data_IF_998137021133
#
_entry.id   IF_998137021133
#
_cell.length_a   1.000
_cell.length_b   1.000
_cell.length_c   1.000
_cell.angle_alpha   90.00
_cell.angle_beta   90.00
_cell.angle_gamma   90.00
#
_symmetry.space_group_name_H-M   'P 1'
#
loop_
_entity.id
_entity.type
_entity.pdbx_description
1 polymer ?
#
# COMPACT_ATOMS: atom_id res chain seq x y z
N UNK A 1 -5.35 -19.63 9.00
CA UNK A 1 -6.75 -19.57 8.42
C UNK A 1 -6.49 -18.79 6.97
N UNK A 2 -6.97 -19.30 6.08
CA UNK A 2 -6.83 -18.55 4.85
C UNK A 2 -7.74 -16.98 4.74
N UNK A 3 -7.42 -16.40 4.33
CA UNK A 3 -8.31 -14.90 3.66
C UNK A 3 -9.56 -15.18 3.59
N UNK A 4 -10.18 -14.73 4.33
CA UNK A 4 -12.01 -14.91 3.24
C UNK A 4 -12.89 -13.71 4.44
N UNK A 5 -13.56 -13.03 3.06
CA UNK A 5 -14.90 -12.52 3.00
C UNK A 5 -16.19 -12.39 3.91
N UNK A 6 -16.32 -11.88 4.78
CA UNK A 6 -17.04 -12.14 5.46
C UNK A 6 -18.77 -11.21 5.44
N UNK A 7 -19.60 -11.58 4.31
CA UNK A 7 -20.54 -10.73 4.12
C UNK A 7 -21.60 -10.58 4.78
N UNK A 8 -21.75 -11.43 6.13
CA UNK A 8 -22.83 -11.32 6.89
C UNK A 8 -23.99 -9.84 7.45
N UNK A 9 -22.96 -8.55 7.70
CA UNK A 9 -23.49 -7.36 7.94
C UNK A 9 -23.86 -6.76 6.53
N UNK A 10 -23.72 -7.11 6.01
CA UNK A 10 -24.42 -6.48 4.15
C UNK A 10 -25.69 -7.23 4.20
N UNK A 11 -26.35 -8.09 4.73
CA UNK A 11 -27.50 -8.76 4.29
C UNK A 11 -29.01 -8.43 4.30
N UNK A 12 -28.89 -7.18 5.24
CA UNK A 12 -30.04 -6.10 5.29
C UNK A 12 -29.76 -5.12 4.06
N UNK A 13 -28.34 -5.26 3.36
CA UNK A 13 -28.40 -3.96 2.48
C UNK A 13 -28.27 -4.56 1.15
N UNK A 14 -27.69 -5.97 0.74
CA UNK A 14 -27.79 -6.66 -0.38
C UNK A 14 -28.13 -7.99 -0.05
N UNK A 15 -28.86 -8.71 -1.13
CA UNK A 15 -29.53 -9.96 -1.25
C UNK A 15 -28.72 -10.82 -2.39
N UNK A 16 -28.99 -11.87 -2.94
CA UNK A 16 -27.82 -12.88 -3.33
C UNK A 16 -28.71 -12.32 -4.71
N UNK A 17 -29.72 -12.13 -4.71
CA UNK A 17 -30.44 -11.75 -6.25
C UNK A 17 -29.47 -10.40 -6.78
N UNK A 18 -28.96 -10.07 -6.39
CA UNK A 18 -28.09 -8.23 -6.41
C UNK A 18 -26.64 -9.11 -7.19
N UNK A 19 -26.13 -9.87 -5.98
CA UNK A 19 -25.10 -10.87 -6.59
C UNK A 19 -24.98 -11.58 -8.05
N UNK A 20 -26.43 -12.18 -8.00
CA UNK A 20 -26.34 -12.95 -8.68
C UNK A 20 -26.56 -12.18 -10.44
N UNK A 21 -27.16 -11.20 -10.20
CA UNK A 21 -27.39 -10.32 -11.42
C UNK A 21 -26.36 -9.54 -11.68
N UNK A 22 -25.31 -9.47 -10.84
CA UNK A 22 -24.17 -8.39 -11.40
C UNK A 22 -22.86 -9.42 -12.06
N UNK A 23 -22.90 -10.68 -11.24
CA UNK A 23 -21.99 -11.92 -11.88
C UNK A 23 -21.81 -12.16 -13.09
N UNK A 24 -22.49 -12.62 -14.31
CA UNK A 24 -22.19 -12.19 -15.71
C UNK A 24 -21.09 -11.11 -15.88
N UNK A 25 -21.20 -10.10 -15.32
CA UNK A 25 -20.18 -8.60 -15.35
C UNK A 25 -18.43 -9.30 -15.29
N UNK A 26 -18.81 -10.10 -13.79
CA UNK A 26 -17.44 -10.20 -13.08
C UNK A 26 -17.01 -11.55 -14.22
N UNK A 27 -17.58 -12.19 -14.89
CA UNK A 27 -17.55 -13.15 -15.77
C UNK A 27 -16.56 -12.65 -17.19
N UNK A 28 -17.05 -11.52 -17.62
CA UNK A 28 -16.67 -10.93 -18.43
C UNK A 28 -15.19 -10.28 -18.26
N UNK A 29 -15.37 -9.65 -17.03
CA UNK A 29 -14.09 -8.81 -16.39
C UNK A 29 -12.67 -9.80 -16.26
N UNK A 30 -12.95 -11.05 -16.09
CA UNK A 30 -12.35 -12.08 -15.83
C UNK A 30 -11.74 -12.13 -16.91
N UNK A 31 -12.29 -13.09 -17.78
CA UNK A 31 -12.43 -13.92 -19.26
C UNK A 31 -11.34 -12.42 -19.74
N UNK A 32 -11.51 -11.27 -19.75
CA UNK A 32 -11.02 -9.98 -20.05
C UNK A 32 -9.52 -9.94 -19.58
N UNK A 33 -9.50 -10.32 -18.40
CA UNK A 33 -8.27 -10.12 -17.31
C UNK A 33 -7.21 -11.79 -18.05
N UNK A 34 -7.79 -12.63 -18.09
CA UNK A 34 -6.77 -13.97 -18.51
C UNK A 34 -6.38 -13.58 -19.90
N UNK A 35 -7.64 -13.23 -20.70
CA UNK A 35 -7.26 -12.98 -21.94
C UNK A 35 -5.83 -11.61 -22.15
N UNK A 36 -5.76 -11.03 -21.12
CA UNK A 36 -5.10 -9.95 -21.36
C UNK A 36 -5.65 -9.08 -22.75
N UNK A 37 -6.65 -8.71 -22.96
CA UNK A 37 -6.94 -7.80 -24.11
C UNK A 37 -7.74 -6.77 -23.72
N UNK A 38 -8.26 -6.38 -22.35
CA UNK A 38 -8.85 -5.60 -21.61
C UNK A 38 -8.19 -4.13 -22.12
N UNK A 39 -8.59 -3.04 -21.47
CA UNK A 39 -7.74 -1.51 -21.30
C UNK A 39 -7.01 -1.48 -20.68
N UNK A 40 -5.87 -1.13 -20.30
CA UNK A 40 -4.83 -1.58 -19.91
C UNK A 40 -3.94 -2.77 -19.71
N UNK A 41 -3.92 -3.69 -20.68
CA UNK A 41 -3.39 -5.22 -20.76
C UNK A 41 -2.10 -4.87 -20.84
N UNK A 42 -1.70 -4.06 -21.16
CA UNK A 42 0.08 -3.67 -21.07
C UNK A 42 0.34 -3.78 -20.16
N UNK A 43 -0.27 -3.49 -18.71
CA UNK A 43 0.15 -3.57 -17.26
C UNK A 43 -0.46 -4.62 -16.13
N UNK A 44 -0.61 -5.79 -16.84
CA UNK A 44 -1.13 -7.03 -16.43
C UNK A 44 0.07 -7.95 -15.55
N UNK A 45 1.41 -7.58 -15.57
CA UNK A 45 2.78 -8.92 -14.78
C UNK A 45 2.13 -9.54 -13.65
N UNK A 46 1.97 -8.48 -13.04
CA UNK A 46 0.67 -8.14 -11.28
C UNK A 46 0.56 -9.62 -11.31
N UNK A 47 -0.65 -10.21 -12.47
CA UNK A 47 -1.28 -11.16 -12.23
C UNK A 47 -0.77 -12.30 -12.25
N UNK A 48 0.96 -12.93 -12.59
CA UNK A 48 1.19 -13.99 -12.57
C UNK A 48 3.09 -13.81 -11.92
N UNK A 49 2.86 -12.60 -11.28
CA UNK A 49 4.25 -12.35 -10.95
C UNK A 49 4.45 -13.23 -9.26
N UNK A 50 3.73 -13.71 -8.41
CA UNK A 50 4.08 -14.49 -7.27
C UNK A 50 4.58 -15.80 -7.73
N UNK A 51 4.38 -16.45 -8.71
CA UNK A 51 4.79 -17.70 -9.00
C UNK A 51 6.08 -17.25 -10.64
N UNK A 52 5.88 -16.32 -11.27
CA UNK A 52 6.38 -16.49 -12.82
C UNK A 52 7.36 -15.61 -12.70
N UNK A 53 8.01 -15.12 -10.95
CA UNK A 53 9.14 -14.11 -10.82
C UNK A 53 10.41 -14.06 -11.61
N UNK A 54 11.08 -13.29 -11.54
CA UNK A 54 12.89 -13.68 -11.70
C UNK A 54 13.46 -14.23 -10.93
N UNK A 55 13.68 -15.66 -10.62
CA UNK A 55 14.50 -16.16 -9.30
C UNK A 55 15.51 -15.56 -9.11
N UNK A 56 16.57 -15.62 -10.40
CA UNK A 56 17.79 -15.22 -10.50
C UNK A 56 17.62 -13.69 -9.14
N UNK A 57 17.26 -12.27 -10.18
CA UNK A 57 17.29 -11.21 -9.44
C UNK A 57 16.62 -11.43 -8.11
N UNK A 58 15.39 -12.64 -7.73
CA UNK A 58 15.34 -12.66 -6.76
C UNK A 58 16.17 -12.75 -5.40
N UNK A 59 16.94 -13.63 -5.70
CA UNK A 59 17.95 -14.10 -4.94
C UNK A 59 19.30 -12.79 -5.14
N UNK A 60 19.61 -12.21 -5.84
CA UNK A 60 19.97 -10.95 -5.79
C UNK A 60 19.65 -9.85 -4.72
N UNK A 61 18.30 -9.60 -4.74
CA UNK A 61 17.53 -8.47 -3.73
C UNK A 61 17.98 -9.28 -2.22
N UNK A 62 17.93 -11.02 -2.41
CA UNK A 62 18.40 -11.06 -0.76
C UNK A 62 19.82 -10.84 -0.44
N UNK A 63 20.67 -11.16 -1.70
CA UNK A 63 22.08 -10.99 -0.97
C UNK A 63 22.25 -9.21 -0.95
N UNK A 64 22.00 -8.51 -0.97
CA UNK A 64 21.69 -7.43 -1.43
C UNK A 64 21.42 -6.69 -0.24
N UNK A 65 20.28 -7.72 -0.04
CA UNK A 65 19.56 -7.20 1.72
C UNK A 65 20.64 -7.24 2.72
N UNK A 66 21.10 -8.51 2.52
CA UNK A 66 21.89 -8.91 3.66
C UNK A 66 23.43 -8.51 3.82
N UNK A 67 23.49 -7.91 2.53
CA UNK A 67 25.00 -6.49 2.01
C UNK A 67 24.30 -5.18 3.14
N UNK A 68 23.49 -5.17 2.52
CA UNK A 68 23.30 -3.54 3.72
C UNK A 68 23.18 -3.96 5.21
N UNK A 69 22.14 -4.79 5.51
CA UNK A 69 22.22 -5.16 6.68
C UNK A 69 23.63 -5.51 7.42
N UNK A 70 24.25 -5.63 6.72
CA UNK A 70 26.01 -5.65 7.65
C UNK A 70 26.81 -4.58 7.50
N UNK A 71 26.88 -3.90 6.40
CA UNK A 71 27.48 -3.33 5.73
C UNK A 71 26.83 -1.28 6.88
N UNK A 72 25.39 -1.24 7.11
CA UNK A 72 24.67 0.16 7.51
C UNK A 72 23.65 0.02 8.38
N UNK A 73 23.82 0.92 9.26
CA UNK A 73 23.14 1.29 10.23
C UNK A 73 21.50 1.80 9.99
N UNK A 74 21.87 2.29 9.23
CA UNK A 74 20.39 3.19 8.41
C UNK A 74 20.07 2.58 6.77
N UNK A 75 19.11 2.11 6.25
CA UNK A 75 18.77 2.69 4.75
C UNK A 75 17.64 3.37 4.54
N UNK A 76 17.66 4.38 3.72
CA UNK A 76 16.99 5.42 3.27
C UNK A 76 16.59 4.97 1.89
N UNK A 77 15.58 4.59 1.94
CA UNK A 77 14.85 4.35 0.63
C UNK A 77 14.00 5.60 -0.04
N UNK A 78 14.44 6.11 -1.12
CA UNK A 78 14.34 7.22 -1.70
C UNK A 78 13.04 6.59 -2.93
N UNK A 79 11.50 6.95 -3.00
CA UNK A 79 10.65 6.85 -3.67
C UNK A 79 9.31 7.56 -3.21
N UNK A 80 8.45 7.46 -4.14
CA UNK A 80 7.06 7.99 -4.28
C UNK A 80 6.08 7.23 -4.34
N UNK A 81 4.92 7.27 -4.02
CA UNK A 81 3.74 6.57 -4.47
C UNK A 81 4.29 5.08 -4.62
N UNK A 82 3.81 4.63 -5.68
CA UNK A 82 4.27 3.04 -5.34
C UNK A 82 5.45 1.92 -5.38
N UNK A 83 6.52 3.15 -5.44
CA UNK A 83 7.78 2.75 -5.11
C UNK A 83 8.10 3.25 -3.41
N UNK A 84 6.74 3.48 -2.79
CA UNK A 84 6.87 4.04 -1.13
C UNK A 84 6.32 3.02 -0.71
N UNK A 85 4.93 3.40 -0.87
CA UNK A 85 3.44 2.90 -0.05
C UNK A 85 3.53 1.40 0.11
N UNK A 86 3.88 0.52 -0.70
CA UNK A 86 3.86 -0.85 -0.89
C UNK A 86 4.80 -1.47 0.05
N UNK A 87 5.83 -0.87 0.28
CA UNK A 87 6.85 -1.40 1.08
C UNK A 87 7.25 -1.53 2.42
N UNK A 88 6.54 0.23 2.60
CA UNK A 88 6.37 0.65 3.91
C UNK A 88 5.19 0.02 4.31
N UNK A 89 4.15 0.01 3.97
CA UNK A 89 2.90 -0.79 4.27
C UNK A 89 2.89 -2.36 4.72
N UNK A 90 3.96 -3.35 3.81
CA UNK A 90 4.08 -4.76 4.53
C UNK A 90 5.44 -4.59 5.50
N UNK A 91 6.05 -3.53 5.47
CA UNK A 91 7.08 -3.92 6.81
C UNK A 91 6.53 -2.96 8.11
N UNK A 92 5.33 -1.68 8.34
CA UNK A 92 4.46 -1.51 9.46
C UNK A 92 3.57 -2.46 9.71
N UNK A 93 3.17 -3.50 8.75
CA UNK A 93 2.19 -4.65 8.86
C UNK A 93 3.11 -6.13 9.76
N UNK A 94 4.21 -6.11 9.21
CA UNK A 94 4.82 -7.13 10.26
C UNK A 94 5.49 -6.96 10.99
N UNK A 95 6.09 -5.92 11.31
CA UNK A 95 7.30 -5.70 11.84
C UNK A 95 6.57 -4.73 13.34
N UNK A 96 5.32 -4.22 12.76
CA UNK A 96 5.15 -3.08 14.04
C UNK A 96 5.61 -1.49 13.47
N UNK A 97 4.45 -0.53 13.67
CA UNK A 97 5.03 0.65 13.43
C UNK A 97 6.26 1.23 14.10
N UNK A 98 6.64 0.62 15.37
CA UNK A 98 7.79 1.05 16.38
C UNK A 98 8.93 0.19 15.82
N UNK A 99 9.03 -0.75 14.55
CA UNK A 99 9.91 -1.35 14.11
C UNK A 99 11.49 -0.91 14.45
N UNK A 100 12.20 0.14 13.56
CA UNK A 100 13.05 1.34 13.95
C UNK A 100 13.56 1.45 15.17
N UNK A 101 12.48 1.29 16.27
CA UNK A 101 13.02 1.66 17.83
C UNK A 101 13.27 0.20 18.67
N UNK A 102 12.32 -0.86 17.97
CA UNK A 102 12.58 -1.72 18.71
C UNK A 102 13.54 -2.71 18.25
N UNK A 103 13.92 -3.00 17.33
CA UNK A 103 15.10 -3.99 16.50
C UNK A 103 16.33 -3.06 16.43
N UNK A 104 17.28 -3.64 17.13
CA UNK A 104 18.77 -3.39 17.08
C UNK A 104 19.22 -3.70 16.51
N UNK A 105 19.07 -3.78 14.62
CA UNK A 105 19.48 -4.04 13.22
C UNK A 105 19.39 -2.72 12.63
N UNK A 106 19.48 -2.75 11.26
CA UNK A 106 19.49 -1.90 10.08
C UNK A 106 17.93 -0.93 10.57
N UNK A 107 17.74 0.48 10.68
CA UNK A 107 17.17 1.24 10.61
C UNK A 107 16.07 1.57 9.23
N UNK A 108 15.25 1.81 8.82
CA UNK A 108 14.72 2.01 7.43
C UNK A 108 13.53 3.34 7.45
N UNK A 109 14.50 4.21 6.79
CA UNK A 109 13.69 5.39 6.44
C UNK A 109 13.10 5.75 5.15
N UNK A 110 12.27 6.47 4.59
CA UNK A 110 12.08 6.61 3.19
C UNK A 110 11.59 8.43 3.56
N UNK A 111 11.96 8.31 2.17
CA UNK A 111 12.22 10.05 1.74
C UNK A 111 11.91 9.95 0.22
N UNK A 112 11.86 11.10 0.07
CA UNK A 112 11.29 11.00 -1.65
C UNK A 112 9.99 11.30 -2.18
N UNK A 113 9.12 11.08 -1.00
CA UNK A 113 7.00 10.62 -1.11
C UNK A 113 7.24 12.25 -0.57
N UNK A 114 7.98 12.98 -0.54
CA UNK A 114 7.50 14.78 -0.15
C UNK A 114 8.76 15.95 -0.14
N UNK A 115 8.24 17.16 -0.96
CA UNK A 115 9.10 18.06 -1.32
C UNK A 115 9.43 19.18 -0.02
N UNK A 116 8.56 18.70 0.61
CA UNK A 116 8.83 19.31 3.02
C UNK A 116 10.48 19.42 2.91
N UNK A 117 11.12 20.94 3.15
CA UNK A 117 12.47 20.91 3.37
C UNK A 117 12.47 20.05 4.64
N UNK A 118 11.59 20.69 5.65
CA UNK A 118 11.53 20.40 6.61
C UNK A 118 11.53 18.68 7.06
N UNK A 119 10.93 17.77 6.37
CA UNK A 119 11.01 16.47 6.41
C UNK A 119 12.37 15.85 5.68
N UNK A 120 12.67 16.42 4.53
CA UNK A 120 14.12 16.34 4.21
C UNK A 120 15.38 16.31 5.25
N UNK A 121 14.99 17.57 6.01
CA UNK A 121 16.27 17.38 7.13
C UNK A 121 16.33 16.37 8.07
N UNK A 122 14.96 16.37 8.61
CA UNK A 122 14.61 15.37 9.71
C UNK A 122 15.49 13.96 9.29
N UNK A 123 15.39 13.45 7.86
CA UNK A 123 16.04 12.57 7.31
C UNK A 123 17.71 12.65 7.21
N UNK A 124 17.98 13.81 7.33
CA UNK A 124 19.91 14.30 7.18
C UNK A 124 20.28 13.74 8.56
N UNK A 125 19.55 14.33 9.55
CA UNK A 125 19.76 14.00 10.49
C UNK A 125 19.69 12.96 11.45
N UNK A 126 18.87 11.91 10.53
CA UNK A 126 18.74 10.34 11.61
C UNK A 126 19.62 9.68 10.42
N UNK A 127 20.82 10.33 9.52
CA UNK A 127 21.67 9.93 8.35
C UNK A 127 23.06 10.26 9.68
N UNK A 128 22.63 11.15 9.72
CA UNK A 128 24.08 12.24 10.37
C UNK A 128 24.87 11.01 11.02
N UNK A 129 26.49 10.77 10.98
CA UNK A 129 27.63 10.24 11.85
C UNK A 129 27.07 8.89 11.99
N UNK A 130 26.31 8.16 11.16
CA UNK A 130 26.15 6.72 11.03
C UNK A 130 26.44 6.22 9.56
N UNK A 131 26.40 4.86 9.44
CA UNK A 131 26.82 4.26 7.90
C UNK A 131 25.39 4.40 7.48
N UNK A 132 25.24 5.21 6.42
CA UNK A 132 24.25 4.45 6.00
C UNK A 132 24.00 4.16 4.24
N UNK A 133 23.07 3.38 3.69
CA UNK A 133 22.90 3.35 2.60
C UNK A 133 21.48 3.49 1.66
N UNK A 134 21.67 3.91 0.41
CA UNK A 134 20.32 4.66 -0.14
C UNK A 134 20.24 3.33 -1.35
N UNK A 135 18.49 3.16 -1.28
CA UNK A 135 17.70 2.24 -2.14
C UNK A 135 17.04 3.75 -2.97
N UNK A 136 17.27 4.18 -4.24
CA UNK A 136 16.53 4.92 -4.73
C UNK A 136 15.88 4.24 -5.90
N UNK A 137 14.19 4.46 -6.12
CA UNK A 137 13.49 3.90 -6.71
C UNK A 137 12.73 4.79 -7.17
N UNK A 138 13.16 5.11 -9.00
CA UNK A 138 12.20 5.39 -9.93
C UNK A 138 12.75 5.02 -11.12
N UNK A 139 11.85 4.30 -11.96
CA UNK A 139 11.42 3.85 -12.95
C UNK A 139 12.52 4.89 -14.41
N UNK A 140 11.45 6.36 -14.02
CA UNK A 140 12.52 7.01 -15.50
C UNK A 140 14.20 7.88 -14.72
N UNK A 141 13.63 7.99 -13.54
CA UNK A 141 14.66 8.54 -13.04
C UNK A 141 14.50 10.05 -12.92
N UNK A 142 13.14 10.14 -12.98
CA UNK A 142 13.17 12.15 -13.14
C UNK A 142 11.82 12.04 -12.68
N UNK A 143 11.39 11.66 -11.87
CA UNK A 143 10.05 11.90 -10.71
C UNK A 143 10.92 12.94 -9.95
N UNK A 144 10.26 14.09 -9.62
CA UNK A 144 10.62 15.40 -9.35
C UNK A 144 11.14 15.00 -7.89
N UNK A 145 10.07 14.14 -6.96
CA UNK A 145 10.60 14.41 -5.41
C UNK A 145 11.75 13.47 -5.08
N UNK A 146 11.45 12.39 -5.68
CA UNK A 146 12.83 11.36 -5.78
C UNK A 146 14.05 11.88 -5.91
N UNK A 147 13.60 12.25 -7.41
CA UNK A 147 14.87 12.99 -7.74
C UNK A 147 16.23 13.91 -6.59
N UNK A 148 14.89 14.95 -6.31
CA UNK A 148 15.65 16.27 -5.14
C UNK A 148 16.12 15.39 -4.24
N UNK A 149 15.24 14.67 -3.62
CA UNK A 149 16.23 13.42 -2.15
C UNK A 149 17.29 12.44 -2.68
N UNK A 150 17.25 12.04 -3.79
CA UNK A 150 18.31 11.16 -4.09
C UNK A 150 19.93 12.28 -4.31
N UNK A 151 19.50 13.28 -4.45
CA UNK A 151 20.71 14.24 -5.05
C UNK A 151 21.09 14.97 -3.35
N UNK A 152 20.39 15.36 -2.82
CA UNK A 152 20.67 15.53 -1.48
C UNK A 152 21.34 14.40 -0.50
N UNK A 153 21.02 13.13 -0.38
CA UNK A 153 21.52 12.18 -0.15
C UNK A 153 22.52 12.08 -0.56
N UNK A 154 22.50 11.81 -1.68
CA UNK A 154 23.85 11.42 -2.23
C UNK A 154 25.36 11.93 -2.22
N UNK A 155 25.01 13.45 -2.24
CA UNK A 155 26.01 14.37 -1.85
C UNK A 155 26.65 13.80 -0.61
N UNK A 156 25.17 13.53 0.40
CA UNK A 156 25.33 13.29 1.80
C UNK A 156 26.17 12.20 2.31
N UNK A 157 25.99 11.08 1.36
CA UNK A 157 26.53 10.10 1.86
C UNK A 157 28.17 10.31 1.08
N UNK A 158 28.33 10.27 -0.28
CA UNK A 158 29.63 10.98 -0.64
C UNK A 158 30.54 12.33 -0.17
N UNK A 159 30.07 13.06 1.05
CA UNK A 159 30.78 14.08 1.27
C UNK A 159 31.35 13.01 2.93
N UNK A 160 30.46 12.36 3.63
CA UNK A 160 30.53 11.32 4.65
C UNK A 160 31.97 10.07 4.52
N UNK A 161 31.49 9.54 3.33
CA UNK A 161 32.94 8.17 3.35
C UNK A 161 33.23 8.26 1.50
N UNK A 162 33.02 8.88 1.00
CA UNK A 162 34.09 9.56 -0.07
C UNK A 162 33.18 8.95 -1.48
N UNK A 163 33.41 9.45 -2.79
CA UNK A 163 32.55 8.92 -3.71
C UNK A 163 33.04 7.57 -4.11
N UNK A 164 34.02 6.73 -4.50
CA UNK A 164 34.52 5.31 -4.61
C UNK A 164 33.69 4.39 -3.48
N UNK A 165 33.08 4.40 -1.89
CA UNK A 165 32.48 3.94 -1.03
C UNK A 165 31.08 3.95 -0.94
N UNK A 166 30.64 5.71 -1.06
CA UNK A 166 29.53 6.06 -1.39
C UNK A 166 29.14 5.05 -2.82
N UNK A 167 29.34 4.91 -4.03
CA UNK A 167 29.08 3.73 -4.76
C UNK A 167 28.90 2.81 -4.06
N UNK A 168 28.99 2.18 -3.14
CA UNK A 168 29.20 0.60 -3.04
C UNK A 168 27.68 0.92 -2.26
N UNK A 169 27.17 1.98 -1.60
CA UNK A 169 25.89 2.10 -0.71
C UNK A 169 24.56 2.57 -1.10
N UNK A 170 24.76 2.62 -2.54
CA UNK A 170 23.79 3.15 -3.31
C UNK A 170 23.44 2.34 -4.80
N UNK A 171 22.04 1.43 -4.48
CA UNK A 171 21.25 0.50 -5.01
C UNK A 171 20.18 1.26 -5.62
N UNK A 172 20.11 1.08 -6.98
CA UNK A 172 19.23 2.03 -7.78
C UNK A 172 18.22 0.98 -8.42
N UNK A 173 16.45 1.25 -7.72
CA UNK A 173 15.64 0.08 -8.21
C UNK A 173 14.71 1.17 -9.46
N UNK A 174 14.83 0.47 -10.77
CA UNK A 174 14.63 1.54 -11.90
C UNK A 174 14.47 0.59 -13.58
N UNK A 175 14.31 1.45 -14.52
CA UNK A 175 13.85 0.58 -15.74
C UNK A 175 15.18 -0.02 -15.94
N UNK A 176 15.00 -1.43 -16.83
CA UNK A 176 16.02 -2.65 -16.94
C UNK A 176 16.72 -1.90 -18.20
N UNK A 177 16.56 -1.09 -18.78
CA UNK A 177 17.58 -0.57 -19.83
C UNK A 177 17.61 0.81 -19.93
N UNK A 178 16.57 1.78 -19.77
CA UNK A 178 16.58 2.76 -20.49
C UNK A 178 16.12 4.14 -19.46
N UNK A 179 16.43 5.27 -19.48
CA UNK A 179 16.24 6.41 -18.45
C UNK A 179 17.67 6.79 -17.43
N UNK A 180 17.52 8.09 -17.04
CA UNK A 180 18.32 8.43 -16.13
C UNK A 180 18.89 8.13 -15.19
N UNK A 181 18.38 7.73 -14.35
CA UNK A 181 18.78 6.46 -13.36
C UNK A 181 19.41 5.14 -13.61
N UNK A 182 18.55 4.99 -14.73
CA UNK A 182 19.37 3.49 -15.29
C UNK A 182 21.00 3.96 -15.80
N UNK A 183 21.21 4.75 -16.72
CA UNK A 183 22.34 5.55 -17.07
C UNK A 183 23.37 6.12 -16.04
N UNK A 184 22.99 6.58 -15.07
CA UNK A 184 23.79 7.23 -14.04
C UNK A 184 24.32 6.04 -13.10
N UNK A 185 23.47 4.81 -13.14
CA UNK A 185 23.64 3.73 -12.02
C UNK A 185 24.56 2.91 -12.76
N UNK A 186 24.44 2.63 -14.15
CA UNK A 186 25.53 1.85 -14.67
C UNK A 186 26.55 2.45 -14.98
N UNK A 187 26.82 3.75 -14.98
CA UNK A 187 28.20 5.05 -15.22
C UNK A 187 28.94 4.88 -13.87
N UNK A 188 28.32 4.94 -12.93
CA UNK A 188 28.92 4.46 -11.43
C UNK A 188 29.04 3.50 -10.73
N UNK A 189 28.78 2.42 -11.49
CA UNK A 189 28.36 0.66 -11.06
C UNK A 189 27.91 0.28 -10.06
N UNK A 190 26.45 0.87 -9.93
CA UNK A 190 25.39 0.80 -8.34
C UNK A 190 25.32 -0.46 -9.06
N UNK A 191 24.64 -1.67 -7.90
CA UNK A 191 24.02 -2.55 -8.16
C UNK A 191 22.70 -1.81 -9.02
N UNK A 192 21.42 -2.70 -9.54
CA UNK A 192 20.73 -2.27 -10.14
C UNK A 192 19.41 -3.00 -10.04
N UNK A 193 18.10 -3.45 -9.75
CA UNK A 193 17.04 -4.17 -9.67
C UNK A 193 15.83 -2.91 -10.44
N UNK A 194 15.33 -4.48 -11.15
CA UNK A 194 14.25 -4.15 -12.43
C UNK A 194 12.90 -3.44 -11.67
N UNK A 195 12.54 -2.53 -12.21
CA UNK A 195 10.72 -2.23 -12.13
C UNK A 195 10.14 -2.68 -13.25
N UNK A 196 9.73 -3.71 -13.94
CA UNK A 196 9.03 -4.26 -14.68
C UNK A 196 8.57 -3.66 -15.82
N UNK A 197 8.10 -3.81 -16.84
CA UNK A 197 7.68 -2.78 -17.65
C UNK A 197 5.89 -3.24 -17.65
N UNK A 198 5.65 -4.08 -17.21
CA UNK A 198 4.34 -4.34 -17.68
C UNK A 198 3.55 -4.89 -16.25
N UNK A 199 3.97 -3.90 -15.47
CA UNK A 199 3.42 -3.59 -13.48
C UNK A 199 3.25 -2.63 -13.09
N UNK A 200 2.26 -1.77 -13.32
CA UNK A 200 2.36 -0.60 -12.70
C UNK A 200 2.44 -0.35 -11.00
N UNK A 201 2.40 1.04 -11.00
CA UNK A 201 3.57 1.67 -9.49
C UNK A 201 3.15 0.66 -8.60
N UNK A 202 1.47 0.71 -8.34
CA UNK A 202 0.38 0.11 -7.23
C UNK A 202 0.45 -1.01 -6.56
N UNK A 203 0.86 -1.71 -8.30
CA UNK A 203 0.86 -3.11 -8.64
C UNK A 203 2.28 -3.58 -8.39
N UNK A 204 3.50 -3.27 -7.69
CA UNK A 204 4.63 -3.17 -7.43
C UNK A 204 5.45 -3.70 -6.60
N UNK A 205 4.73 -4.11 -5.36
CA UNK A 205 5.21 -4.19 -4.19
C UNK A 205 6.02 -5.49 -3.90
N UNK A 206 5.18 -6.47 -4.69
CA UNK A 206 6.11 -7.58 -4.87
C UNK A 206 7.34 -7.92 -5.91
N UNK A 207 7.33 -6.74 -6.46
CA UNK A 207 8.43 -6.65 -7.63
C UNK A 207 10.34 -6.23 -6.67
N UNK A 208 11.23 -5.84 -7.57
CA UNK A 208 12.29 -5.42 -6.37
C UNK A 208 12.24 -4.33 -6.04
N UNK A 209 11.01 -3.23 -6.67
CA UNK A 209 10.46 -1.88 -5.76
C UNK A 209 10.29 -2.06 -4.36
N UNK A 210 9.31 -3.06 -4.05
CA UNK A 210 8.94 -3.47 -2.55
C UNK A 210 10.19 -4.52 -1.60
N UNK A 211 9.99 -5.59 -2.30
CA UNK A 211 11.19 -7.01 -1.66
C UNK A 211 12.36 -6.30 -1.34
N UNK A 212 13.19 -5.52 -2.09
CA UNK A 212 14.58 -5.13 -1.31
C UNK A 212 13.77 -4.71 -0.24
N UNK A 213 13.69 -3.08 0.05
CA UNK A 213 13.66 -2.68 1.25
C UNK A 213 12.76 -3.76 2.37
N UNK A 214 11.75 -4.25 2.00
CA UNK A 214 11.29 -5.62 3.25
C UNK A 214 12.00 -6.37 3.53
N UNK A 215 13.27 -7.05 2.19
CA UNK A 215 13.93 -7.93 3.00
C UNK A 215 15.31 -7.26 3.81
N UNK A 216 15.24 -5.90 3.65
CA UNK A 216 16.43 -5.19 4.13
C UNK A 216 15.61 -4.85 5.80
N UNK A 217 14.60 -4.74 5.79
CA UNK A 217 13.85 -4.83 7.24
C UNK A 217 13.85 -6.25 8.32
N UNK A 218 14.18 -7.01 7.43
CA UNK A 218 14.97 -8.90 7.91
C UNK A 218 13.24 -9.53 7.88
N UNK A 219 11.99 -9.21 7.21
CA UNK A 219 10.80 -9.75 6.70
C UNK A 219 11.08 -10.64 5.92
N UNK A 220 10.83 -12.24 5.90
CA UNK A 220 11.04 -13.36 4.72
C UNK A 220 10.15 -13.14 3.60
N UNK A 221 10.96 -12.97 2.38
CA UNK A 221 10.39 -12.28 1.28
C UNK A 221 10.06 -13.59 0.77
N UNK A 222 10.05 -15.01 0.86
CA UNK A 222 9.60 -16.05 0.48
C UNK A 222 8.80 -16.79 0.92
N UNK A 223 8.53 -16.28 2.18
CA UNK A 223 7.01 -16.09 2.54
C UNK A 223 5.80 -15.47 1.91
N UNK A 224 6.38 -13.99 2.04
CA UNK A 224 5.75 -12.76 1.78
C UNK A 224 5.19 -13.33 0.11
N UNK A 225 5.84 -14.12 -0.69
CA UNK A 225 5.76 -14.20 -2.26
C UNK A 225 4.71 -15.59 -2.29
N UNK A 226 5.02 -16.41 -1.03
CA UNK A 226 4.16 -17.92 -1.14
C UNK A 226 2.80 -17.62 -0.61
N UNK A 227 2.60 -17.01 0.36
CA UNK A 227 1.01 -16.24 0.65
C UNK A 227 0.33 -15.29 -0.47
N UNK A 228 1.49 -14.44 -1.26
CA UNK A 228 0.88 -14.32 -2.84
C UNK A 228 0.47 -15.00 -3.83
N UNK A 229 1.33 -16.01 -3.94
CA UNK A 229 0.87 -17.57 -4.65
C UNK A 229 -0.29 -17.93 -4.44
N UNK A 230 -0.11 -18.25 -3.05
CA UNK A 230 -1.75 -19.22 -2.62
C UNK A 230 -2.96 -18.17 -2.39
N UNK A 231 -2.43 -16.95 -2.59
CA UNK A 231 -3.76 -15.38 -2.83
C UNK A 231 -4.49 -15.70 -4.63
N UNK A 232 -3.23 -15.81 -5.10
CA UNK A 232 -3.25 -16.28 -6.27
C UNK A 232 -4.16 -17.42 -6.88
N UNK A 233 -3.94 -18.46 -6.50
CA UNK A 233 -4.40 -19.92 -6.32
C UNK A 233 -5.86 -20.16 -6.28
N UNK A 234 -6.21 -19.17 -5.37
CA UNK A 234 -7.24 -18.85 -4.16
C UNK A 234 -8.47 -18.10 -5.55
N UNK A 235 -7.86 -16.57 -5.70
CA UNK A 235 -8.83 -15.49 -6.33
C UNK A 235 -8.33 -15.33 -7.79
N UNK A 236 -7.81 -15.95 -8.15
CA UNK A 236 -7.26 -16.19 -9.40
C UNK A 236 -8.82 -17.04 -10.47
N UNK A 237 -9.55 -17.93 -9.54
CA UNK A 237 -10.20 -18.71 -10.06
C UNK A 237 -11.75 -18.07 -10.79
N UNK A 238 -12.31 -18.35 -11.20
CA UNK A 238 -13.92 -18.11 -11.92
C UNK A 238 -14.88 -18.67 -11.10
N UNK A 239 -15.44 -18.12 -10.25
CA UNK A 239 -16.20 -18.76 -9.00
C UNK A 239 -17.32 -17.61 -8.19
N UNK A 240 -18.75 -18.42 -8.37
CA UNK A 240 -19.12 -17.33 -7.88
C UNK A 240 -18.91 -17.34 -5.82
N UNK A 241 -18.35 -17.75 -5.84
CA UNK A 241 -17.92 -18.16 -4.09
C UNK A 241 -16.34 -17.40 -4.14
N UNK A 242 -16.10 -16.85 -5.45
CA UNK A 242 -14.59 -15.98 -4.88
C UNK A 242 -14.88 -15.11 -4.23
N UNK A 243 -13.90 -14.73 -3.15
CA UNK A 243 -13.85 -13.25 -1.94
C UNK A 243 -13.67 -12.71 -2.90
N UNK A 244 -12.66 -12.28 -3.84
CA UNK A 244 -11.97 -11.09 -4.33
C UNK A 244 -13.33 -10.70 -5.13
N UNK A 245 -14.02 -11.55 -6.25
CA UNK A 245 -14.83 -11.41 -7.26
C UNK A 245 -16.14 -10.47 -6.04
N UNK A 246 -16.41 -11.51 -5.18
CA UNK A 246 -17.82 -10.94 -4.21
C UNK A 246 -17.41 -9.42 -3.49
N UNK A 247 -16.28 -9.72 -3.11
CA UNK A 247 -15.67 -7.95 -3.05
C UNK A 247 -16.12 -6.90 -4.04
N UNK A 248 -15.32 -7.20 -5.00
CA UNK A 248 -16.02 -6.46 -6.33
C UNK A 248 -17.07 -5.85 -6.20
N UNK A 249 -18.07 -7.13 -6.25
CA UNK A 249 -19.26 -6.80 -6.40
C UNK A 249 -20.45 -5.76 -5.19
N UNK A 250 -19.63 -6.48 -4.18
CA UNK A 250 -19.91 -5.80 -3.27
C UNK A 250 -20.02 -4.26 -3.26
N UNK A 251 -18.73 -3.83 -3.28
CA UNK A 251 -18.37 -2.26 -3.90
C UNK A 251 -18.99 -2.02 -5.15
N UNK A 252 -19.58 -2.50 -6.16
CA UNK A 252 -20.21 -1.77 -7.43
C UNK A 252 -21.51 -2.16 -7.06
N UNK A 253 -22.17 -2.86 -6.20
CA UNK A 253 -23.78 -3.07 -5.83
C UNK A 253 -24.10 -1.94 -5.62
N UNK A 254 -22.76 -1.56 -3.91
CA UNK A 254 -22.90 -0.51 -2.91
C UNK A 254 -22.92 0.95 -3.68
N UNK A 255 -22.09 0.63 -4.60
CA UNK A 255 -22.05 2.29 -5.62
C UNK A 255 -23.08 2.76 -6.15
N UNK A 256 -23.67 2.02 -7.01
CA UNK A 256 -24.89 1.91 -7.78
C UNK A 256 -26.14 2.20 -6.85
N UNK A 257 -25.94 1.84 -5.75
CA UNK A 257 -27.28 2.56 -4.19
C UNK A 257 -26.63 3.62 -3.70
N UNK A 258 -25.80 4.35 -4.68
CA UNK A 258 -25.61 5.71 -4.03
C UNK A 258 -24.49 6.22 -2.87
N UNK A 259 -23.72 4.88 -2.61
CA UNK A 259 -22.71 4.91 -1.61
C UNK A 259 -21.35 5.40 -2.41
N UNK A 260 -20.93 6.70 -2.51
CA UNK A 260 -19.61 7.04 -3.12
C UNK A 260 -18.46 7.02 -1.95
N UNK A 261 -18.13 6.71 -0.75
CA UNK A 261 -17.45 6.56 -0.31
C UNK A 261 -17.18 4.98 0.57
N UNK A 262 -15.76 4.69 0.49
CA UNK A 262 -15.43 3.23 1.48
C UNK A 262 -14.80 3.45 2.43
N UNK A 263 -14.77 2.77 3.34
CA UNK A 263 -13.99 2.89 4.66
C UNK A 263 -13.57 2.02 5.05
N UNK A 264 -12.04 1.68 4.62
CA UNK A 264 -11.08 0.64 5.32
C UNK A 264 -10.54 0.84 6.46
N UNK A 265 -11.29 -0.19 7.14
CA UNK A 265 -10.80 -0.31 9.02
C UNK A 265 -10.58 -1.39 9.52
N UNK A 266 -9.68 -0.95 9.91
CA UNK A 266 -8.69 -2.25 10.91
C UNK A 266 -8.85 -1.59 12.52
N UNK A 267 -8.60 -2.88 13.67
CA UNK A 267 -8.52 -2.43 14.65
C UNK A 267 -7.03 -2.71 15.06
N UNK A 268 -6.24 -2.91 14.51
CA UNK A 268 -4.59 -3.34 14.76
C UNK A 268 -3.99 -1.71 14.21
N UNK A 269 -3.11 -0.83 15.12
CA UNK A 269 -2.48 -0.12 14.03
C UNK A 269 -1.55 0.18 13.32
N UNK A 270 -0.91 -1.38 13.03
CA UNK A 270 -0.10 -1.60 12.50
C UNK A 270 0.14 -1.41 11.20
N UNK A 271 -1.20 -1.46 10.66
CA UNK A 271 -2.17 -1.87 9.53
C UNK A 271 -2.50 -0.53 9.25
N UNK A 272 -2.12 0.56 9.81
CA UNK A 272 -2.11 2.19 8.58
C UNK A 272 -1.12 2.05 7.54
N UNK A 273 -0.35 2.25 7.34
CA UNK A 273 0.32 1.77 6.37
C UNK A 273 -0.40 1.25 4.86
N UNK A 274 -0.75 0.00 5.31
CA UNK A 274 -1.75 -0.80 4.46
C UNK A 274 -3.06 0.00 4.34
N UNK A 275 -3.20 0.86 4.90
CA UNK A 275 -4.76 1.85 4.51
C UNK A 275 -4.27 2.70 3.38
N UNK A 276 -2.56 3.24 3.41
CA UNK A 276 -2.97 4.29 2.60
C UNK A 276 -2.24 3.40 1.46
N UNK A 277 -2.02 2.40 1.15
CA UNK A 277 -1.57 1.68 0.04
C UNK A 277 -2.89 1.13 -0.43
N UNK A 278 -4.10 0.96 0.27
CA UNK A 278 -5.09 0.85 -0.43
C UNK A 278 -6.05 1.86 -0.77
N UNK A 279 -5.35 3.13 -0.48
CA UNK A 279 -5.98 4.43 -0.32
C UNK A 279 -5.42 4.45 -2.19
N UNK A 280 -4.16 4.36 -2.46
CA UNK A 280 -3.77 4.42 -3.53
C UNK A 280 -4.18 3.69 -4.78
N UNK A 281 -4.33 2.31 -4.09
CA UNK A 281 -4.67 1.01 -4.94
C UNK A 281 -5.37 1.31 -6.00
N UNK A 282 -6.82 1.72 -4.64
CA UNK A 282 -8.39 1.91 -5.13
C UNK A 282 -8.93 3.74 -5.66
N UNK A 283 -8.46 4.27 -5.31
CA UNK A 283 -8.44 5.31 -5.95
C UNK A 283 -7.56 5.90 -7.28
N UNK A 284 -6.31 5.24 -7.32
CA UNK A 284 -5.77 5.50 -8.67
C UNK A 284 -6.54 4.52 -9.94
N UNK A 285 -7.27 3.44 -9.42
CA UNK A 285 -7.36 2.45 -10.52
C UNK A 285 -8.92 2.68 -10.69
N UNK A 286 -9.84 3.54 -9.93
CA UNK A 286 -11.52 3.58 -10.29
C UNK A 286 -11.58 4.98 -10.25
N UNK A 287 -10.68 5.88 -9.63
CA UNK A 287 -11.15 7.40 -9.84
C UNK A 287 -11.23 8.30 -11.10
N UNK A 288 -11.65 7.46 -12.20
CA UNK A 288 -11.94 8.00 -13.72
C UNK A 288 -12.82 7.90 -14.23
N UNK A 289 -13.21 9.40 -15.20
CA UNK A 289 -14.45 9.18 -16.08
C UNK A 289 -15.27 9.66 -14.98
N UNK A 290 -14.88 10.43 -14.44
CA UNK A 290 -16.19 11.20 -12.84
C UNK A 290 -16.81 10.13 -12.21
N UNK A 291 -16.38 8.67 -12.05
CA UNK A 291 -16.64 7.31 -11.38
C UNK A 291 -15.64 6.92 -10.77
N UNK A 292 -15.92 6.09 -9.36
CA UNK A 292 -15.35 5.47 -9.04
C UNK A 292 -15.71 5.91 -6.87
N UNK A 293 -15.67 4.67 -6.37
CA UNK A 293 -16.10 4.98 -4.88
C UNK A 293 -14.79 5.95 -4.15
N UNK A 294 -14.54 6.63 -3.47
CA UNK A 294 -13.70 7.46 -2.32
C UNK A 294 -13.30 6.55 -2.11
N UNK A 295 -11.70 6.14 -1.87
CA UNK A 295 -11.16 5.07 -0.44
C UNK A 295 -10.75 6.49 0.42
N UNK A 296 -11.32 5.86 1.60
CA UNK A 296 -11.01 6.18 2.75
C UNK A 296 -10.21 5.23 4.08
N UNK A 297 -9.79 5.57 4.71
CA UNK A 297 -10.03 4.58 6.05
C UNK A 297 -9.92 4.96 7.37
N UNK A 298 -9.90 4.07 8.22
CA UNK A 298 -9.73 4.61 9.65
C UNK A 298 -9.02 3.35 10.67
N UNK A 299 -8.18 3.52 11.58
CA UNK A 299 -7.72 2.71 12.49
C UNK A 299 -8.37 3.47 14.05
N UNK A 300 -9.34 2.08 14.06
CA UNK A 300 -10.15 1.90 15.30
C UNK A 300 -9.08 1.32 16.58
N UNK A 301 -9.08 1.51 17.89
CA UNK A 301 -10.38 2.55 18.53
C UNK A 301 -10.35 4.03 18.20
N UNK A 302 -8.92 4.58 17.66
CA UNK A 302 -8.56 5.79 17.78
C UNK A 302 -9.49 6.37 17.02
N UNK A 303 -10.03 5.84 15.50
CA UNK A 303 -10.60 7.14 14.96
C UNK A 303 -12.43 6.70 15.10
N UNK A 304 -12.74 6.32 16.02
CA UNK A 304 -14.10 5.89 16.40
C UNK A 304 -14.20 7.38 17.44
N UNK A 305 -12.89 7.75 18.05
CA UNK A 305 -12.84 8.81 18.55
C UNK A 305 -13.22 10.54 17.63
N UNK A 306 -12.66 10.28 16.61
CA UNK A 306 -12.92 11.48 15.65
C UNK A 306 -13.83 11.31 14.40
N UNK A 307 -14.07 10.19 14.09
CA UNK A 307 -14.86 9.85 12.69
C UNK A 307 -16.30 9.01 13.28
N UNK A 308 -15.88 8.45 14.21
CA UNK A 308 -17.24 7.61 14.94
C UNK A 308 -18.46 8.17 15.09
N UNK A 309 -18.87 9.60 15.41
CA UNK A 309 -19.84 10.32 15.01
C UNK A 309 -20.71 10.28 13.69
N UNK A 310 -19.51 10.47 13.36
CA UNK A 310 -20.07 11.00 11.73
C UNK A 310 -20.51 9.42 11.23
N UNK A 311 -19.70 8.18 11.28
CA UNK A 311 -20.04 6.68 10.74
C UNK A 311 -21.14 6.36 11.32
N UNK A 312 -21.63 6.76 12.52
CA UNK A 312 -22.57 6.20 13.42
C UNK A 312 -23.80 7.19 12.89
N UNK A 313 -23.96 8.11 12.60
CA UNK A 313 -25.16 9.26 12.73
C UNK A 313 -25.15 10.45 11.54
N UNK A 314 -24.14 10.17 10.73
CA UNK A 314 -23.88 11.10 9.42
C UNK A 314 -24.64 10.76 8.32
N UNK A 315 -24.02 11.69 7.10
CA UNK A 315 -24.71 10.66 5.47
C UNK A 315 -24.29 9.98 5.20
N UNK A 316 -25.19 9.07 4.99
CA UNK A 316 -25.41 7.73 4.72
C UNK A 316 -24.96 7.00 3.06
N UNK A 317 -23.54 8.13 3.01
CA UNK A 317 -23.07 8.13 1.33
C UNK A 317 -21.81 7.10 1.91
N UNK A 318 -21.92 6.28 3.26
CA UNK A 318 -20.41 5.26 3.08
C UNK A 318 -21.14 4.02 3.36
N UNK A 319 -19.68 3.16 3.02
CA UNK A 319 -20.35 1.25 3.69
C UNK A 319 -18.81 1.43 4.16
N UNK A 320 -18.49 0.30 5.14
CA UNK A 320 -17.32 0.24 5.52
C UNK A 320 -17.15 -1.16 5.33
N UNK A 321 -15.46 -1.62 5.26
CA UNK A 321 -14.92 -2.47 5.25
C UNK A 321 -13.70 -3.23 6.24
N UNK A 322 -14.14 -3.76 7.47
CA UNK A 322 -13.00 -4.12 8.18
C UNK A 322 -12.37 -5.37 8.12
N UNK A 323 -10.54 -4.92 8.02
CA UNK A 323 -10.20 -5.86 8.14
C UNK A 323 -9.83 -6.48 9.33
N UNK A 324 -10.56 -7.74 9.65
CA UNK A 324 -10.63 -8.38 10.71
C UNK A 324 -9.10 -9.29 11.12
N UNK A 325 -8.03 -9.34 11.63
CA UNK A 325 -6.69 -9.80 12.04
C UNK A 325 -7.37 -10.25 13.49
N UNK A 326 -7.52 -11.85 13.44
CA UNK A 326 -7.69 -12.87 14.08
C UNK A 326 -6.78 -13.32 15.39
N UNK A 327 -5.56 -12.90 14.73
CA UNK A 327 -4.30 -13.04 15.74
C UNK A 327 -3.42 -12.20 15.85
N UNK A 328 -3.23 -11.35 17.20
CA UNK A 328 -2.01 -10.31 17.33
C UNK A 328 -1.28 -11.01 16.95
N UNK A 329 0.50 -9.95 16.32
CA UNK A 329 1.36 -10.22 17.00
C UNK A 329 2.05 -10.42 18.73
N UNK A 330 1.54 -9.92 19.51
CA UNK A 330 1.80 -10.03 20.57
C UNK A 330 0.36 -9.85 21.69
N UNK A 331 0.32 -10.18 22.66
CA UNK A 331 -0.60 -9.77 23.75
C UNK A 331 -0.25 -9.53 24.88
N UNK A 332 -1.65 -8.75 25.70
CA UNK A 332 -0.86 -8.18 27.37
C UNK A 332 -2.06 -8.87 27.92
N UNK A 333 -1.94 -9.41 29.45
CA UNK A 333 -2.89 -9.96 30.76
C UNK A 333 -3.34 -8.43 30.91
N UNK A 334 -4.29 -8.63 31.56
CA UNK A 334 -4.86 -7.67 32.18
C UNK A 334 -5.23 -7.96 33.98
N UNK A 335 -4.14 -7.41 34.59
CA UNK A 335 -3.96 -7.41 35.77
C UNK A 335 -5.08 -7.17 36.68
N UNK A 336 -5.41 -7.43 37.86
CA UNK A 336 -6.44 -6.97 38.81
C UNK A 336 -5.65 -5.45 39.52
N UNK A 337 -5.95 -4.19 39.53
CA UNK A 337 -6.14 -3.44 40.43
C UNK A 337 -6.60 -3.06 41.09
N UNK A 338 -5.70 -3.32 42.27
CA UNK A 338 -6.41 -2.91 43.82
C UNK A 338 -7.21 -1.59 44.17
N UNK A 339 -7.99 -1.45 44.67
CA UNK A 339 -8.63 -0.66 45.23
C UNK A 339 -9.67 0.08 43.64
N UNK A 340 -9.60 -0.79 42.31
CA UNK A 340 -10.44 -0.48 41.33
C UNK A 340 -10.82 0.84 40.99
N UNK A 341 -10.01 2.02 41.47
CA UNK A 341 -10.26 2.81 41.44
C UNK A 341 -10.59 4.26 40.11
N UNK A 342 -10.42 2.65 38.54
CA UNK A 342 -10.63 3.59 36.85
C UNK A 342 -12.23 2.56 36.76
N UNK A 343 -12.37 1.50 37.91
CA UNK A 343 -13.63 0.49 37.85
C UNK A 343 -13.54 -0.51 36.49
N UNK A 344 -12.41 -0.68 36.17
CA UNK A 344 -11.47 -1.24 34.94
C UNK A 344 -11.68 -3.43 35.37
N UNK A 345 -11.91 -3.86 36.86
CA UNK A 345 -11.51 -4.48 37.23
C UNK A 345 -12.37 -6.13 37.06
N UNK A 346 -13.18 -5.00 36.15
CA UNK A 346 -14.25 -6.22 35.46
C UNK A 346 -13.54 -6.94 33.69
N UNK A 347 -12.47 -6.19 33.91
CA UNK A 347 -11.43 -6.60 32.23
C UNK A 347 -10.65 -7.17 32.84
N UNK A 348 -10.21 -7.49 33.83
CA UNK A 348 -9.45 -8.15 34.59
C UNK A 348 -9.27 -9.72 34.35
N UNK A 349 -8.52 -10.23 34.31
CA UNK A 349 -8.01 -11.64 34.42
C UNK A 349 -8.48 -12.73 32.40
N UNK A 350 -8.44 -11.18 31.86
CA UNK A 350 -8.69 -11.68 30.44
C UNK A 350 -7.24 -10.98 29.59
N UNK A 351 -7.39 -11.04 28.24
CA UNK A 351 -6.20 -10.91 27.53
C UNK A 351 -6.59 -9.34 26.72
N UNK A 352 -5.52 -8.24 26.73
CA UNK A 352 -6.40 -7.03 25.84
C UNK A 352 -7.02 -7.60 24.37
N UNK A 353 -6.42 -8.42 23.97
CA UNK A 353 -7.17 -8.70 21.97
C UNK A 353 -8.08 -9.42 22.53
N UNK A 354 -9.10 -9.82 23.47
CA UNK A 354 -10.15 -10.35 23.73
C UNK A 354 -10.94 -8.28 24.23
N UNK A 355 -10.70 -7.52 24.27
CA UNK A 355 -10.84 -6.36 24.65
C UNK A 355 -11.26 -6.02 23.43
N UNK A 356 -9.93 -5.70 22.82
CA UNK A 356 -10.12 -5.21 20.99
C UNK A 356 -10.96 -5.76 20.17
N UNK A 357 -11.25 -7.08 20.25
CA UNK A 357 -12.22 -8.11 19.73
C UNK A 357 -13.81 -7.55 19.99
N UNK A 358 -13.94 -7.49 21.53
CA UNK A 358 -15.32 -6.69 22.27
C UNK A 358 -15.63 -5.71 21.28
N UNK A 359 -14.35 -4.75 21.37
CA UNK A 359 -14.64 -3.40 20.94
C UNK A 359 -14.70 -3.07 19.46
N UNK A 360 -14.69 -4.11 18.61
CA UNK A 360 -14.75 -4.27 16.72
C UNK A 360 -16.30 -4.72 16.78
N UNK A 361 -16.30 -6.03 17.52
CA UNK A 361 -17.93 -6.88 17.10
C UNK A 361 -18.92 -5.69 17.77
N UNK A 362 -18.74 -4.75 19.19
CA UNK A 362 -19.59 -3.44 19.16
C UNK A 362 -20.01 -2.57 18.69
N UNK A 363 -18.91 -2.20 17.68
CA UNK A 363 -19.00 -1.40 16.74
C UNK A 363 -19.37 -1.59 15.53
N UNK A 364 -19.33 -2.81 15.22
CA UNK A 364 -20.07 -3.48 13.77
C UNK A 364 -21.74 -3.43 13.86
N UNK A 365 -21.63 -4.06 15.13
CA UNK A 365 -23.74 -4.06 15.43
C UNK A 365 -23.86 -2.68 15.66
N UNK A 366 -23.35 -1.42 16.36
CA UNK A 366 -24.04 -0.12 16.41
C UNK A 366 -23.92 0.28 14.90
N UNK A 367 -22.98 0.35 14.25
CA UNK A 367 -22.88 1.03 12.83
C UNK A 367 -23.97 0.10 11.70
N UNK A 368 -24.01 -0.94 12.26
CA UNK A 368 -24.81 -2.17 11.06
C UNK A 368 -26.68 -1.33 11.39
N UNK A 369 -26.69 -1.33 12.89
CA UNK A 369 -28.29 -0.69 13.19
C UNK A 369 -28.21 0.44 12.93
N UNK A 370 -27.00 1.34 13.09
CA UNK A 370 -27.40 2.80 12.48
C UNK A 370 -27.46 3.21 10.79
N UNK A 371 -27.80 1.81 10.05
CA UNK A 371 -27.49 1.37 8.50
C UNK A 371 -26.79 1.95 7.79
N UNK A 372 -25.53 1.47 8.61
CA UNK A 372 -24.11 1.49 7.43
C UNK A 372 -23.99 -0.02 7.39
N UNK A 373 -23.55 -0.30 5.74
CA UNK A 373 -23.24 -1.30 5.07
C UNK A 373 -22.06 -1.65 5.81
N UNK A 374 -21.85 -2.88 6.06
CA UNK A 374 -20.68 -3.41 6.95
C UNK A 374 -19.87 -5.04 6.44
N UNK A 375 -18.81 -5.07 5.75
CA UNK A 375 -18.03 -6.38 5.39
C UNK A 375 -16.82 -6.55 5.98
N UNK A 376 -16.44 -8.11 6.19
CA UNK A 376 -15.48 -8.02 6.87
C UNK A 376 -14.26 -9.37 6.15
N UNK A 377 -13.18 -8.40 6.05
CA UNK A 377 -11.83 -9.26 5.43
C UNK A 377 -11.44 -10.19 6.29
N UNK A 378 -11.53 -11.20 6.31
CA UNK A 378 -11.06 -11.74 7.95
C UNK A 378 -9.42 -12.66 6.90
N UNK A 379 -8.42 -11.86 8.38
CA UNK A 379 -7.17 -12.65 7.85
C UNK A 379 -6.43 -13.20 9.34
N UNK A 380 -5.60 -14.71 9.28
CA UNK A 380 -5.37 -15.16 10.30
C UNK A 380 -4.04 -14.34 10.92
N UNK A 381 -3.65 -13.37 10.46
CA UNK A 381 -2.29 -12.68 11.39
C UNK A 381 -1.81 -12.15 10.01
N UNK A 382 -0.56 -10.80 10.21
CA UNK A 382 -0.69 -10.01 10.07
C UNK A 382 1.24 -10.28 9.52
N UNK A 383 1.18 -11.96 9.34
CA UNK A 383 2.20 -12.47 9.19
C UNK A 383 2.78 -12.08 7.32
N UNK A 384 4.13 -12.37 7.32
CA UNK A 384 5.12 -12.44 5.86
C UNK A 384 3.66 -12.93 4.92
N UNK A 385 3.18 -14.24 5.16
CA UNK A 385 2.44 -15.04 4.39
C UNK A 385 1.13 -14.28 4.22
N UNK A 386 0.22 -13.80 5.16
CA UNK A 386 -1.12 -12.98 5.38
C UNK A 386 -1.24 -12.16 4.49
N UNK A 387 0.14 -11.14 4.71
CA UNK A 387 0.01 -9.77 4.23
C UNK A 387 -0.02 -10.35 2.54
N UNK A 388 1.20 -11.24 2.09
CA UNK A 388 0.59 -11.68 0.49
C UNK A 388 -0.22 -11.95 0.18
N UNK A 389 -1.16 -13.02 1.03
CA UNK A 389 -2.56 -13.12 0.68
C UNK A 389 -3.28 -12.05 0.51
N UNK A 390 -3.24 -11.04 1.00
CA UNK A 390 -4.24 -9.66 1.09
C UNK A 390 -3.87 -8.66 -0.07
N UNK A 391 -2.29 -8.72 -0.34
CA UNK A 391 -2.09 -7.72 -1.22
C UNK A 391 -2.75 -8.43 -2.33
N UNK A 392 -2.70 -10.27 -2.98
CA UNK A 392 -3.04 -10.39 -4.20
C UNK A 392 -4.35 -10.31 -4.15
N UNK A 393 -5.29 -10.47 -3.16
CA UNK A 393 -6.78 -10.36 -2.58
C UNK A 393 -7.09 -9.08 -3.45
N UNK A 394 -6.56 -7.99 -2.72
CA UNK A 394 -6.88 -6.39 -3.44
C UNK A 394 -6.53 -6.12 -5.06
N UNK A 395 -5.31 -6.72 -5.25
CA UNK A 395 -4.82 -6.63 -6.32
C UNK A 395 -6.02 -7.48 -7.05
N UNK A 396 -6.63 -8.60 -7.28
CA UNK A 396 -7.43 -9.00 -7.95
C UNK A 396 -8.89 -8.46 -7.79
N UNK A 397 -9.64 -8.31 -6.41
CA UNK A 397 -10.70 -7.71 -6.62
C UNK A 397 -10.54 -5.96 -7.22
N UNK A 398 -9.56 -5.45 -6.71
CA UNK A 398 -9.53 -3.82 -7.98
C UNK A 398 -9.47 -3.63 -9.11
N UNK A 399 -8.88 -4.75 -9.78
CA UNK A 399 -9.06 -5.01 -10.90
C UNK A 399 -9.98 -5.11 -11.42
N UNK A 400 -10.72 -6.13 -10.92
CA UNK A 400 -12.35 -6.46 -11.55
C UNK A 400 -13.44 -5.49 -11.38
N UNK A 401 -13.00 -4.90 -9.68
CA UNK A 401 -14.08 -3.79 -9.51
C UNK A 401 -14.17 -2.65 -10.76
N UNK A 402 -12.42 -2.28 -11.03
CA UNK A 402 -12.54 -1.32 -11.75
C UNK A 402 -13.20 -1.61 -13.55
N UNK A 403 -13.42 -3.05 -14.16
CA UNK A 403 -13.59 -3.18 -14.98
C UNK A 403 -15.11 -3.21 -14.96
N UNK A 404 -15.68 -3.39 -13.76
CA UNK A 404 -17.34 -3.21 -13.58
C UNK A 404 -17.82 -2.29 -12.90
N UNK A 405 -16.64 -1.41 -13.42
CA UNK A 405 -17.17 0.49 -13.59
C UNK A 405 -16.76 0.50 -15.07
N UNK A 406 -16.41 -0.07 -15.86
CA UNK A 406 -16.14 0.55 -17.44
C UNK A 406 -14.75 1.51 -17.15
N UNK A 407 -13.91 1.34 -16.55
CA UNK A 407 -12.94 2.51 -16.45
C UNK A 407 -11.39 0.79 -16.80
N UNK A 408 -10.53 2.19 -17.43
CA UNK A 408 -9.25 1.25 -17.20
C UNK A 408 -8.79 1.23 -15.68
N UNK A 409 -8.51 0.16 -15.64
CA UNK A 409 -7.87 -0.17 -13.43
C UNK A 409 -6.42 0.23 -13.71
N UNK A 410 -5.66 0.35 -14.46
CA UNK A 410 -3.68 0.47 -14.88
C UNK A 410 -3.28 1.49 -15.07
N UNK A 411 -4.23 2.36 -15.32
CA UNK A 411 -3.42 3.95 -16.01
C UNK A 411 -3.57 5.01 -14.65
N UNK A 412 -3.42 6.27 -14.74
CA UNK A 412 -3.77 6.70 -14.01
C UNK A 412 -3.35 8.77 -14.61
N UNK A 413 -4.42 9.18 -15.99
CA UNK A 413 -4.13 10.22 -16.33
C UNK A 413 -4.02 11.55 -15.97
N UNK A 414 -5.15 11.37 -14.62
CA UNK A 414 -5.48 12.70 -13.87
C UNK A 414 -4.56 13.24 -13.24
N UNK A 415 -3.33 12.70 -13.31
CA UNK A 415 -2.41 13.02 -12.22
C UNK A 415 -1.54 14.05 -13.20
N UNK A 416 -1.34 13.80 -14.50
CA UNK A 416 -0.28 14.54 -15.35
C UNK A 416 -0.34 16.27 -15.23
N UNK A 417 -1.98 16.91 -15.06
CA UNK A 417 -1.89 18.00 -15.29
C UNK A 417 -1.48 18.87 -14.10
N UNK A 418 -1.53 18.09 -12.89
CA UNK A 418 -0.60 19.24 -11.82
C UNK A 418 0.78 19.06 -11.68
N UNK A 419 1.59 17.80 -12.61
CA UNK A 419 2.65 18.19 -13.01
C UNK A 419 3.71 18.87 -13.71
N UNK A 420 2.36 19.25 -14.99
CA UNK A 420 2.89 20.01 -16.18
C UNK A 420 2.57 21.94 -15.14
N UNK A 421 1.42 22.06 -14.52
CA UNK A 421 1.49 23.38 -13.83
C UNK A 421 2.53 23.36 -12.81
N UNK A 422 3.45 22.44 -11.94
CA UNK A 422 4.42 22.65 -11.32
C UNK A 422 5.81 22.54 -11.92
N UNK A 423 5.75 22.03 -13.07
CA UNK A 423 7.16 22.17 -14.33
C UNK A 423 6.74 24.10 -14.48
N UNK A 424 5.59 24.18 -15.26
CA UNK A 424 5.77 25.78 -15.64
C UNK A 424 6.31 26.33 -14.67
N UNK A 425 5.37 26.45 -13.05
CA UNK A 425 6.02 27.64 -12.41
C UNK A 425 7.47 27.52 -11.61
N UNK A 426 7.73 26.32 -12.04
CA UNK A 426 8.84 25.92 -11.21
C UNK A 426 10.19 27.26 -12.76
N UNK A 427 9.62 27.08 -13.86
CA UNK A 427 10.35 27.52 -15.12
C UNK A 427 10.82 26.22 -15.89
N UNK A 428 10.45 25.45 -15.70
CA UNK A 428 11.07 24.25 -16.50
C UNK A 428 11.09 24.76 -18.23
N UNK A 429 12.40 24.96 -18.70
CA UNK A 429 12.27 24.97 -20.20
C UNK A 429 11.14 24.55 -21.29
N UNK A 430 10.30 25.35 -21.73
CA UNK A 430 9.42 24.52 -22.88
C UNK A 430 8.19 24.94 -22.21
N UNK A 431 8.35 25.68 -20.92
CA UNK A 431 6.91 25.85 -20.62
C UNK A 431 6.81 26.89 -19.90
N UNK A 432 7.00 27.92 -20.87
CA UNK A 432 7.49 29.60 -20.90
C UNK A 432 5.78 30.28 -20.95
N UNK A 433 5.07 30.03 -22.12
CA UNK A 433 3.63 30.62 -22.21
C UNK A 433 2.65 30.04 -20.92
N UNK A 434 2.74 28.74 -20.07
CA UNK A 434 1.85 28.50 -19.70
C UNK A 434 2.42 28.63 -18.06
N UNK A 435 3.35 28.97 -17.96
CA UNK A 435 4.05 29.90 -16.44
C UNK A 435 3.03 30.82 -16.60
N UNK A 436 3.24 31.87 -17.21
CA UNK A 436 2.53 33.58 -17.49
C UNK A 436 0.80 33.08 -17.16
N UNK A 437 0.08 32.17 -17.83
CA UNK A 437 -1.01 31.82 -17.99
C UNK A 437 -1.28 31.58 -16.52
N UNK A 438 -0.37 30.46 -15.76
CA UNK A 438 -0.55 30.72 -14.24
C UNK A 438 -0.56 31.38 -13.46
N UNK A 439 0.73 31.87 -13.72
CA UNK A 439 1.01 32.94 -12.74
C UNK A 439 -0.49 34.56 -12.67
N UNK A 440 -1.04 34.25 -14.35
CA UNK A 440 -1.90 35.31 -14.52
C UNK A 440 -2.78 34.94 -13.29
N UNK A 441 -3.83 33.58 -13.45
CA UNK A 441 -4.58 33.03 -12.93
C UNK A 441 -4.21 32.61 -11.29
N UNK A 442 -3.15 32.88 -10.80
CA UNK A 442 -2.63 32.91 -8.81
C UNK A 442 -2.90 33.85 -8.55
N UNK A 443 -2.98 35.41 -9.68
CA UNK A 443 -2.98 36.84 -9.03
C UNK A 443 -4.66 37.55 -9.32
N UNK A 444 -5.34 36.65 -9.51
CA UNK A 444 -6.77 36.63 -9.66
C UNK A 444 -7.64 36.13 -8.57
#
# INVERSE_FOLDING_TARGET
MSLALNTKHLSSFINEEEYKAIYPQVEVAHKTLEAKNGPGSDFLGWMYLPRDYDKEEFERIKAAAAKIREDSDVLVVAGIGGSYLGARAVIEAVKGMYHNELDNGLKIYFCGNSISPTYLNDIIALCKGKRFSINVISKSGTTTETALAFRVLRKLLEDSVGAEEANKRIYATTDRAKGTLKQLATEQGWPTFVVPDDVGGRYSVLTAVGLLPIACAGIDIDELMQGAADGREKFGKLSPDNDAYRYAMTRNILYRKGKSVETLACFEPDFTMMNEWYKQLFGESEGKDQKGLMPTSCIFSTDLHSMGQFLQDGARIMFETYVDVKHTRDDFYIEELEGNFDGLNFLANQNMSVVNRKAMEGTILAHTDGGVPLGLIEVDSLSAHDVGELIYFFWRACAVSGYLLSVNPFDQPGVESYKKNMFALLGKPGYEDRKAELEAALKE
#
